data_IF_928561596624
#
_entry.id   IF_928561596624
#
_cell.length_a   1.000
_cell.length_b   1.000
_cell.length_c   1.000
_cell.angle_alpha   90.00
_cell.angle_beta   90.00
_cell.angle_gamma   90.00
#
_symmetry.space_group_name_H-M   'P 1'
#
loop_
_entity.id
_entity.type
_entity.pdbx_description
1 polymer ?
#
# COMPACT_ATOMS: atom_id res chain seq x y z
N UNK A 1 18.95 11.67 1.98
CA UNK A 1 18.16 11.60 1.34
C UNK A 1 16.96 11.14 1.69
N UNK A 2 16.21 12.58 2.33
CA UNK A 2 14.55 11.99 3.21
C UNK A 2 13.88 11.06 2.38
N UNK A 3 13.45 10.09 2.53
CA UNK A 3 12.49 8.63 1.86
C UNK A 3 11.26 8.97 2.87
N UNK A 4 10.51 9.71 2.17
CA UNK A 4 9.57 9.88 2.89
C UNK A 4 8.12 9.01 1.84
N UNK A 5 7.31 8.13 2.58
CA UNK A 5 6.61 7.01 2.04
C UNK A 5 5.27 8.00 1.73
N UNK A 6 4.43 7.37 0.87
CA UNK A 6 2.92 8.56 0.48
C UNK A 6 2.45 7.35 1.31
N UNK A 7 1.26 8.00 2.16
CA UNK A 7 0.51 6.89 3.00
C UNK A 7 -0.87 7.51 3.27
N UNK A 8 -1.88 6.90 2.94
CA UNK A 8 -3.35 7.48 2.92
C UNK A 8 -3.88 6.78 4.48
N UNK A 9 -4.43 8.00 5.06
CA UNK A 9 -5.01 7.43 6.85
C UNK A 9 -6.64 7.24 5.69
N UNK A 10 -6.57 5.81 6.56
CA UNK A 10 -8.52 5.01 6.25
C UNK A 10 -8.79 5.04 7.41
N UNK A 11 -9.52 4.19 7.33
CA UNK A 11 -10.47 3.86 8.59
C UNK A 11 -10.03 3.59 9.96
N UNK A 12 -10.50 3.91 11.10
CA UNK A 12 -9.87 3.50 12.27
C UNK A 12 -8.43 4.08 12.79
N UNK A 13 -8.00 5.19 11.58
CA UNK A 13 -6.98 6.06 11.65
C UNK A 13 -5.96 5.01 11.67
N UNK A 14 -6.12 4.21 10.50
CA UNK A 14 -4.58 2.91 10.15
C UNK A 14 -3.93 3.33 9.33
N UNK A 15 -2.73 3.53 8.85
CA UNK A 15 -2.22 3.96 7.74
C UNK A 15 -1.95 3.14 6.74
N UNK A 16 -1.95 3.44 5.46
CA UNK A 16 -2.09 2.61 4.59
C UNK A 16 -1.08 3.07 2.98
N UNK A 17 -0.23 2.10 3.22
CA UNK A 17 0.70 2.70 2.32
C UNK A 17 0.40 3.09 0.41
N UNK A 18 0.24 3.81 -0.50
CA UNK A 18 -0.03 3.94 -1.14
C UNK A 18 0.85 3.50 -2.70
N UNK A 19 2.15 3.85 -2.16
CA UNK A 19 3.50 3.85 -3.38
C UNK A 19 3.97 3.46 -2.55
N UNK A 20 5.80 2.86 -3.29
CA UNK A 20 6.87 2.52 -2.89
C UNK A 20 6.98 1.59 -1.77
N UNK A 21 6.36 0.21 -2.13
CA UNK A 21 5.75 -0.62 -1.14
C UNK A 21 7.48 -1.66 -1.00
N UNK A 22 8.29 -1.84 -2.79
CA UNK A 22 9.20 -2.38 -2.53
C UNK A 22 10.35 -1.72 -1.76
N UNK A 23 9.97 -0.15 -1.33
CA UNK A 23 11.05 0.52 -0.51
C UNK A 23 10.71 0.67 1.00
N UNK A 24 9.67 0.32 1.16
CA UNK A 24 8.89 0.22 2.79
C UNK A 24 9.20 -1.62 2.96
N UNK A 25 9.11 -2.25 2.05
CA UNK A 25 9.85 -3.66 2.28
C UNK A 25 10.86 -3.75 2.54
N UNK A 26 11.97 -3.14 1.92
CA UNK A 26 13.50 -3.54 1.88
C UNK A 26 13.69 -2.47 3.42
N UNK A 27 13.40 -1.18 3.68
CA UNK A 27 13.62 -0.62 5.19
C UNK A 27 13.18 -1.86 6.38
N UNK A 28 12.24 -2.53 6.07
CA UNK A 28 11.20 -3.31 7.45
C UNK A 28 12.44 -4.58 7.08
N UNK A 29 12.77 -4.83 6.05
CA UNK A 29 14.58 -6.28 6.01
C UNK A 29 15.76 -5.62 6.40
N UNK A 30 15.75 -4.55 6.45
CA UNK A 30 16.91 -3.46 6.71
C UNK A 30 16.62 -3.04 8.54
N UNK A 31 15.69 -3.66 8.83
CA UNK A 31 15.15 -3.64 10.40
C UNK A 31 14.84 -2.09 11.08
N UNK A 32 15.05 -1.26 10.28
CA UNK A 32 14.44 0.26 10.04
C UNK A 32 12.97 0.12 10.68
N UNK A 33 12.87 0.24 11.65
CA UNK A 33 11.61 0.29 12.86
C UNK A 33 11.06 1.67 12.56
N UNK A 34 11.27 2.83 12.06
CA UNK A 34 10.91 4.16 12.12
C UNK A 34 11.04 4.89 11.23
N UNK A 35 9.94 5.12 9.79
CA UNK A 35 9.83 5.86 8.80
C UNK A 35 9.52 7.07 8.68
N UNK A 36 9.32 7.99 8.41
CA UNK A 36 9.16 9.66 7.37
C UNK A 36 8.03 9.21 6.91
N UNK A 37 6.94 9.78 7.06
CA UNK A 37 5.26 9.47 6.06
C UNK A 37 5.20 10.56 5.72
N UNK A 38 4.67 10.67 4.57
CA UNK A 38 3.47 11.87 3.91
C UNK A 38 2.38 11.36 4.09
N UNK A 39 1.89 12.19 4.58
CA UNK A 39 -0.29 11.59 4.46
C UNK A 39 -0.78 12.58 2.80
N UNK A 40 -0.98 11.88 2.18
CA UNK A 40 -1.16 12.34 0.77
C UNK A 40 -2.89 12.43 0.31
N UNK A 41 -3.92 11.56 1.53
CA UNK A 41 -5.19 12.22 1.29
C UNK A 41 -5.54 11.33 3.06
N UNK A 42 -6.37 11.59 3.59
CA UNK A 42 -7.34 11.46 4.93
C UNK A 42 -8.86 10.68 4.34
N UNK A 43 -8.90 9.83 4.23
CA UNK A 43 -9.85 8.82 4.28
C UNK A 43 -10.62 8.32 5.36
N UNK A 44 -9.94 8.06 6.64
CA UNK A 44 -10.53 7.72 8.23
C UNK A 44 -12.17 7.66 8.37
N UNK A 45 -12.48 8.88 8.12
CA UNK A 45 -14.09 8.96 7.72
C UNK A 45 -15.03 8.07 7.33
N UNK A 46 -14.73 7.28 6.04
CA UNK A 46 -15.13 6.12 4.67
C UNK A 46 -15.10 5.24 5.84
N UNK A 47 -16.17 4.14 5.61
CA UNK A 47 -16.18 2.91 5.67
C UNK A 47 -15.07 1.95 5.57
N UNK A 48 -15.26 0.83 5.56
CA UNK A 48 -14.14 -0.09 4.65
C UNK A 48 -14.51 -0.25 3.49
N UNK A 49 -15.73 -0.63 2.46
CA UNK A 49 -16.27 -0.45 1.48
C UNK A 49 -16.03 0.16 0.58
N UNK A 50 -16.44 2.11 1.03
CA UNK A 50 -15.89 3.08 0.18
C UNK A 50 -14.35 3.17 0.87
N UNK A 51 -13.52 3.17 1.37
CA UNK A 51 -12.20 3.42 1.53
C UNK A 51 -11.78 2.17 0.32
N UNK A 52 -12.16 1.07 0.34
CA UNK A 52 -11.33 0.03 -0.51
C UNK A 52 -11.75 0.79 -2.18
N UNK A 53 -13.22 1.06 -2.65
CA UNK A 53 -13.49 1.75 -3.53
C UNK A 53 -12.53 2.95 -4.10
N UNK A 54 -12.37 3.68 -3.49
CA UNK A 54 -11.52 4.81 -3.54
C UNK A 54 -9.62 4.59 -3.58
N UNK A 55 -9.41 3.47 -2.79
CA UNK A 55 -8.21 3.47 -3.04
C UNK A 55 -8.11 2.74 -5.03
N UNK A 56 -8.60 1.95 -5.10
CA UNK A 56 -8.83 1.22 -6.51
C UNK A 56 -9.20 2.33 -7.42
N UNK A 57 -10.11 3.10 -7.26
CA UNK A 57 -10.39 4.05 -8.51
C UNK A 57 -9.48 5.13 -8.63
N UNK A 58 -8.39 5.52 -7.33
CA UNK A 58 -7.09 6.22 -7.50
C UNK A 58 -6.12 5.79 -7.82
N UNK A 59 -6.20 4.05 -8.23
CA UNK A 59 -4.77 3.82 -8.49
C UNK A 59 -3.56 3.48 -7.13
N UNK A 60 -4.38 3.48 -6.36
CA UNK A 60 -3.39 3.30 -5.31
C UNK A 60 -3.72 2.23 -4.08
N UNK A 61 -4.08 1.21 -5.05
CA UNK A 61 -3.79 -0.57 -4.70
C UNK A 61 -3.64 -1.24 -6.24
N UNK A 62 -2.75 -2.51 -6.33
CA UNK A 62 -3.08 -3.47 -7.34
C UNK A 62 -3.27 -4.42 -6.72
N UNK A 63 -4.44 -4.80 -7.26
CA UNK A 63 -5.01 -6.07 -6.46
C UNK A 63 -5.22 -7.00 -7.59
N UNK A 64 -4.08 -7.10 -8.06
CA UNK A 64 -3.76 -8.10 -9.78
C UNK A 64 -2.65 -9.13 -8.93
N UNK A 65 -2.76 -10.50 -9.37
CA UNK A 65 -1.27 -11.39 -9.36
C UNK A 65 -1.11 -11.43 -10.57
N UNK A 66 0.35 -12.06 -10.21
CA UNK A 66 1.69 -12.04 -11.76
C UNK A 66 0.93 -12.56 -12.87
N UNK A 67 -0.42 -12.94 -13.40
CA UNK A 67 -1.18 -13.56 -14.38
C UNK A 67 -2.57 -12.13 -14.65
N UNK A 68 -2.00 -11.33 -14.18
CA UNK A 68 -3.24 -10.01 -14.24
C UNK A 68 -4.44 -10.32 -13.54
N UNK A 69 -4.55 -11.30 -12.98
CA UNK A 69 -5.80 -11.66 -12.22
C UNK A 69 -6.28 -11.05 -11.22
N UNK A 70 -7.31 -10.39 -11.40
CA UNK A 70 -7.87 -9.29 -10.42
C UNK A 70 -8.47 -10.11 -8.95
N UNK A 71 -7.74 -9.90 -7.86
CA UNK A 71 -8.10 -10.64 -6.51
C UNK A 71 -9.17 -10.04 -5.75
N UNK A 72 -10.04 -10.72 -4.95
CA UNK A 72 -11.00 -9.97 -4.28
C UNK A 72 -9.89 -9.07 -3.01
N UNK A 73 -11.00 -8.07 -2.84
CA UNK A 73 -10.29 -6.92 -1.60
C UNK A 73 -9.44 -7.83 -0.43
N UNK A 74 -10.58 -9.53 -0.07
CA UNK A 74 -10.49 -9.51 0.76
C UNK A 74 -8.68 -10.62 1.12
N UNK A 75 -8.31 -11.07 -0.12
CA UNK A 75 -7.17 -11.34 -0.46
C UNK A 75 -6.05 -10.45 -0.50
N UNK A 76 -6.02 -8.85 -0.55
CA UNK A 76 -5.56 -8.13 0.01
C UNK A 76 -4.67 -8.31 0.93
N UNK A 77 -2.98 -8.09 1.07
CA UNK A 77 -2.47 -8.75 2.34
C UNK A 77 -2.39 -7.60 3.13
N UNK A 78 -2.51 -7.61 4.92
CA UNK A 78 -3.22 -6.69 5.68
C UNK A 78 -1.61 -6.06 6.27
N UNK A 79 -0.55 -6.34 5.91
CA UNK A 79 1.05 -5.84 6.43
C UNK A 79 1.83 -5.71 5.18
N UNK A 80 2.94 -5.04 5.23
CA UNK A 80 3.96 -4.65 3.93
C UNK A 80 4.36 -6.06 4.31
N UNK A 81 5.01 -6.65 5.30
CA UNK A 81 5.73 -7.76 5.15
C UNK A 81 4.74 -9.19 4.66
N UNK A 82 3.57 -9.16 4.68
CA UNK A 82 2.86 -9.82 3.32
C UNK A 82 3.27 -10.03 2.08
N UNK A 83 3.16 -8.71 1.55
CA UNK A 83 3.67 -8.14 0.40
C UNK A 83 4.37 -9.69 -0.64
N UNK A 84 3.75 -10.42 -1.54
CA UNK A 84 4.08 -11.24 -2.41
C UNK A 84 5.07 -10.15 -3.35
N UNK A 85 6.78 -10.63 -3.43
CA UNK A 85 6.74 -9.87 -4.07
C UNK A 85 6.74 -10.02 -5.41
N UNK A 86 6.58 -9.33 -6.49
CA UNK A 86 5.72 -9.41 -7.61
C UNK A 86 6.60 -8.88 -8.35
N UNK A 87 6.99 -9.82 -9.74
CA UNK A 87 8.41 -9.51 -10.20
C UNK A 87 7.81 -8.50 -11.39
N UNK A 88 6.54 -8.37 -11.79
CA UNK A 88 6.42 -7.19 -13.06
C UNK A 88 6.18 -5.87 -11.92
N UNK A 89 6.29 -5.70 -10.57
CA UNK A 89 5.65 -4.43 -10.21
C UNK A 89 7.07 -3.75 -10.16
N UNK A 90 8.21 -4.47 -10.23
CA UNK A 90 9.61 -3.79 -10.11
C UNK A 90 10.11 -3.21 -11.51
N UNK A 91 9.82 -3.59 -12.90
CA UNK A 91 9.61 -3.10 -13.89
C UNK A 91 8.67 -1.78 -14.71
N UNK A 92 7.96 -1.09 -13.89
CA UNK A 92 6.84 -0.22 -14.09
C UNK A 92 7.95 1.20 -13.53
N UNK A 93 8.81 1.27 -13.71
CA UNK A 93 9.30 3.00 -13.27
C UNK A 93 9.18 3.13 -14.26
#
# INVERSE_FOLDING_TARGET
>A
VNYMIPFVLGPKNRNYVTDHHHRARALIEEGVKDVLVTVISDLSALDKDAFLFMLDNRGWMHPFDENGQRWAYAALPKTIGELVDDPYRSMAG
#
